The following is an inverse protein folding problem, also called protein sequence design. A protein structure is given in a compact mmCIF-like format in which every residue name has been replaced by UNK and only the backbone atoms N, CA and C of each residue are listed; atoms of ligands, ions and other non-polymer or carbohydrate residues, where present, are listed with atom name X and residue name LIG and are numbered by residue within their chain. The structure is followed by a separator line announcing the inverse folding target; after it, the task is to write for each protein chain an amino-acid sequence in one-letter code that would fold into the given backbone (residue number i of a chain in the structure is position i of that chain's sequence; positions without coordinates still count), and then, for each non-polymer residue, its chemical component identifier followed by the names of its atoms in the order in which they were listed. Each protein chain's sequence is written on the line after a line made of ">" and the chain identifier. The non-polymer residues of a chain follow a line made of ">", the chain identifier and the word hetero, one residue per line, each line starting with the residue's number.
data_IF_645270409127
#
_entry.id   IF_645270409127
#
_cell.length_a   1.000
_cell.length_b   1.000
_cell.length_c   1.000
_cell.angle_alpha   90.00
_cell.angle_beta   90.00
_cell.angle_gamma   90.00
#
_symmetry.space_group_name_H-M   'P 1'
#
loop_
_entity.id
_entity.type
_entity.pdbx_description
1 polymer ?
#
# COMPACT_ATOMS: atom_id res chain seq x y z
N UNK A 1 -8.21 50.90 -21.94
CA UNK A 1 -8.57 51.11 -20.61
C UNK A 1 -10.31 50.49 -21.10
N UNK A 2 -9.84 48.95 -20.59
CA UNK A 2 -11.84 48.47 -19.69
C UNK A 2 -11.02 46.87 -18.87
N UNK A 3 -10.95 47.28 -17.67
CA UNK A 3 -10.88 45.97 -16.95
C UNK A 3 -11.67 45.39 -17.12
N UNK A 4 -11.91 43.79 -17.41
CA UNK A 4 -12.58 43.02 -17.19
C UNK A 4 -12.45 41.95 -15.80
N UNK A 5 -13.60 41.99 -14.66
CA UNK A 5 -13.31 41.43 -13.43
C UNK A 5 -13.77 40.19 -14.26
N UNK A 6 -13.23 39.09 -13.61
CA UNK A 6 -13.51 37.83 -13.47
C UNK A 6 -14.46 37.52 -12.10
N UNK A 7 -15.47 36.60 -12.22
CA UNK A 7 -15.72 36.09 -10.71
C UNK A 7 -15.69 35.07 -10.29
N UNK A 8 -15.18 35.45 -9.10
CA UNK A 8 -14.61 33.58 -8.02
C UNK A 8 -15.65 32.92 -7.87
N UNK A 9 -15.29 31.50 -8.43
CA UNK A 9 -16.17 30.45 -8.29
C UNK A 9 -15.61 30.03 -6.99
N UNK A 10 -17.10 30.12 -5.75
CA UNK A 10 -17.07 30.01 -4.50
C UNK A 10 -16.75 27.52 -4.70
N UNK A 11 -15.40 27.64 -3.97
CA UNK A 11 -15.84 25.55 -4.31
C UNK A 11 -16.38 25.40 -2.81
N UNK A 12 -17.57 24.63 -2.97
CA UNK A 12 -17.75 23.72 -1.79
C UNK A 12 -17.13 22.76 -1.63
N UNK A 13 -16.54 22.40 -0.39
CA UNK A 13 -15.76 21.39 0.26
C UNK A 13 -17.02 20.23 0.85
N UNK A 14 -17.17 19.10 1.10
CA UNK A 14 -18.52 18.39 1.50
C UNK A 14 -17.48 18.35 2.98
N UNK A 15 -18.18 18.45 3.96
CA UNK A 15 -17.45 18.06 5.23
C UNK A 15 -17.77 16.70 5.30
N UNK A 16 -16.39 15.97 6.11
CA UNK A 16 -16.20 14.56 6.43
C UNK A 16 -16.64 14.29 7.87
N UNK A 17 -17.66 13.36 7.76
CA UNK A 17 -18.10 12.93 9.41
C UNK A 17 -17.31 12.14 9.76
N UNK A 18 -16.70 12.53 11.20
CA UNK A 18 -16.30 11.52 12.29
C UNK A 18 -16.03 10.30 12.30
N UNK A 19 -15.27 9.22 11.84
CA UNK A 19 -15.41 8.17 12.23
C UNK A 19 -15.49 7.88 13.65
N UNK A 20 -16.55 7.46 14.67
CA UNK A 20 -16.31 6.97 15.74
C UNK A 20 -15.22 5.36 15.95
N UNK A 21 -14.29 5.97 16.64
CA UNK A 21 -13.41 4.48 17.24
C UNK A 21 -14.26 4.25 18.10
N UNK A 22 -13.96 2.37 18.23
CA UNK A 22 -14.25 1.17 19.01
C UNK A 22 -13.33 1.11 19.89
N UNK A 23 -13.25 1.29 21.03
CA UNK A 23 -12.15 0.37 21.94
C UNK A 23 -12.18 -1.08 21.75
N UNK A 24 -10.66 -1.63 21.82
CA UNK A 24 -10.58 -3.10 21.73
C UNK A 24 -11.11 -3.88 22.69
N UNK A 25 -11.91 -4.82 22.32
CA UNK A 25 -11.83 -5.74 23.32
C UNK A 25 -11.04 -6.59 23.88
N UNK A 26 -10.52 -7.47 25.13
CA UNK A 26 -9.42 -8.17 25.45
C UNK A 26 -10.26 -9.42 25.80
N UNK A 27 -9.52 -10.16 24.51
CA UNK A 27 -9.75 -11.41 25.71
C UNK A 27 -8.65 -12.02 25.91
N UNK A 28 -9.21 -12.22 26.89
CA UNK A 28 -8.37 -13.27 27.92
C UNK A 28 -8.31 -14.38 27.40
N UNK A 29 -7.42 -15.27 26.83
CA UNK A 29 -7.62 -16.90 26.85
C UNK A 29 -6.37 -17.55 28.21
N UNK A 30 -7.36 -17.87 28.84
CA UNK A 30 -6.92 -19.17 29.79
C UNK A 30 -6.38 -20.33 29.50
N UNK A 31 -5.15 -20.42 30.07
CA UNK A 31 -4.14 -21.70 29.77
C UNK A 31 -4.53 -23.01 30.82
N UNK A 32 -5.43 -23.39 30.44
CA UNK A 32 -6.17 -24.83 31.45
C UNK A 32 -4.45 -26.08 30.81
N UNK A 33 -3.58 -26.45 31.92
CA UNK A 33 -3.50 -27.81 32.43
C UNK A 33 -3.11 -28.58 31.24
N UNK A 34 -1.77 -29.04 30.82
CA UNK A 34 -0.95 -30.30 30.67
C UNK A 34 -2.28 -31.66 31.19
N UNK A 35 -2.08 -32.74 30.68
CA UNK A 35 -2.17 -34.61 30.96
C UNK A 35 -1.91 -34.89 30.41
N UNK A 36 -0.68 -36.04 30.28
CA UNK A 36 0.02 -36.72 29.58
C UNK A 36 -0.21 -38.15 29.72
N UNK A 37 -0.89 -38.51 28.56
CA UNK A 37 -0.86 -40.21 28.58
C UNK A 37 0.21 -40.91 27.71
N UNK A 38 0.23 -42.14 28.45
CA UNK A 38 1.24 -42.80 27.74
C UNK A 38 0.38 -43.71 26.85
N UNK A 39 1.60 -44.35 26.06
CA UNK A 39 1.74 -45.73 25.00
C UNK A 39 0.72 -46.75 25.71
N UNK A 40 0.23 -47.63 24.79
CA UNK A 40 0.21 -49.44 24.90
C UNK A 40 -0.47 -49.43 23.60
N UNK A 41 0.74 -50.26 22.92
CA UNK A 41 -0.05 -51.39 21.33
C UNK A 41 -0.31 -52.92 22.01
N UNK A 42 -1.32 -52.84 21.13
CA UNK A 42 -1.99 -54.03 21.35
C UNK A 42 -2.91 -54.03 19.78
N UNK A 43 -2.51 -55.13 19.20
CA UNK A 43 -3.23 -56.54 18.49
C UNK A 43 -4.47 -56.50 18.30
N UNK A 44 -4.63 -57.20 16.27
CA UNK A 44 -5.72 -57.50 16.26
C UNK A 44 -6.95 -58.50 16.74
N UNK A 45 -7.72 -59.43 15.99
CA UNK A 45 -8.05 -59.50 14.87
C UNK A 45 -9.86 -59.75 14.65
N UNK A 46 -10.32 -59.90 13.57
CA UNK A 46 -11.20 -59.89 12.86
C UNK A 46 -12.76 -60.45 13.72
N UNK A 47 -13.87 -60.23 12.81
CA UNK A 47 -14.64 -60.46 12.65
C UNK A 47 -15.64 -59.93 12.11
N UNK A 48 -16.69 -60.49 10.94
CA UNK A 48 -17.60 -59.88 10.30
C UNK A 48 -19.29 -59.84 11.06
N UNK A 49 -19.91 -58.82 10.92
CA UNK A 49 -21.16 -58.57 10.86
C UNK A 49 -21.66 -57.70 10.01
N UNK A 50 -22.61 -58.78 9.29
CA UNK A 50 -23.18 -57.53 8.17
C UNK A 50 -24.72 -57.62 9.26
N UNK A 51 -24.92 -55.74 8.88
CA UNK A 51 -26.20 -55.79 8.78
C UNK A 51 -26.66 -54.55 8.22
N UNK A 52 -28.04 -55.05 7.30
CA UNK A 52 -28.56 -54.34 6.58
C UNK A 52 -29.07 -53.54 6.79
N UNK A 53 -28.96 -52.03 6.77
CA UNK A 53 -29.89 -50.73 6.61
C UNK A 53 -30.30 -50.15 5.15
N UNK A 54 -31.56 -49.72 4.72
CA UNK A 54 -31.91 -49.77 3.52
C UNK A 54 -31.47 -48.15 3.57
N UNK A 55 -30.99 -48.33 1.77
CA UNK A 55 -29.98 -47.37 1.02
C UNK A 55 -31.24 -46.30 0.79
N UNK A 56 -31.36 -45.20 1.27
CA UNK A 56 -31.96 -43.97 0.56
C UNK A 56 -31.35 -43.33 -0.08
N UNK A 57 -31.47 -43.18 -1.96
CA UNK A 57 -30.90 -43.10 -2.79
C UNK A 57 -30.79 -41.85 -2.72
N UNK A 58 -29.97 -40.86 -2.06
CA UNK A 58 -29.32 -39.59 -2.86
C UNK A 58 -28.73 -39.11 -4.23
N UNK A 59 -29.54 -39.19 -4.95
CA UNK A 59 -29.75 -39.07 -6.23
C UNK A 59 -28.16 -37.60 -5.98
N UNK A 60 -27.27 -38.16 -6.22
CA UNK A 60 -26.20 -37.08 -6.14
C UNK A 60 -26.54 -36.09 -8.08
N UNK A 61 -27.29 -34.59 -8.30
CA UNK A 61 -27.58 -34.05 -9.34
C UNK A 61 -26.06 -33.95 -9.23
N UNK A 62 -25.50 -34.30 -10.51
CA UNK A 62 -23.78 -33.52 -11.10
C UNK A 62 -24.57 -31.87 -11.41
N UNK A 63 -23.79 -31.64 -10.54
CA UNK A 63 -23.68 -29.97 -10.78
C UNK A 63 -22.70 -29.88 -12.09
N UNK A 64 -23.37 -29.69 -13.33
CA UNK A 64 -23.03 -29.68 -14.71
C UNK A 64 -21.94 -27.74 -14.48
N UNK A 65 -21.10 -28.38 -14.77
CA UNK A 65 -19.86 -26.85 -15.01
C UNK A 65 -20.69 -25.63 -15.30
N UNK A 66 -20.75 -24.43 -14.66
CA UNK A 66 -21.46 -23.23 -14.28
C UNK A 66 -20.26 -22.75 -15.57
N UNK A 67 -20.17 -23.27 -17.01
CA UNK A 67 -19.01 -22.41 -17.48
C UNK A 67 -19.81 -22.11 -18.91
N UNK A 68 -20.48 -22.07 -19.06
CA UNK A 68 -21.49 -21.87 -20.21
C UNK A 68 -21.90 -20.55 -20.90
N UNK A 69 -22.73 -20.21 -19.24
CA UNK A 69 -23.69 -18.81 -19.36
C UNK A 69 -23.12 -17.57 -19.26
N UNK A 70 -22.04 -17.55 -18.37
CA UNK A 70 -21.31 -16.35 -18.25
C UNK A 70 -21.11 -15.34 -19.20
N UNK A 71 -20.15 -16.57 -20.55
CA UNK A 71 -19.50 -15.87 -21.76
C UNK A 71 -20.22 -14.46 -22.18
N UNK A 72 -21.86 -14.47 -22.24
CA UNK A 72 -22.65 -13.70 -22.94
C UNK A 72 -22.79 -12.35 -22.84
N UNK A 73 -22.84 -12.63 -21.29
CA UNK A 73 -23.53 -11.18 -20.77
C UNK A 73 -21.24 -10.15 -20.41
N UNK A 74 -20.52 -10.76 -20.71
CA UNK A 74 -19.46 -10.03 -20.87
C UNK A 74 -19.34 -9.14 -22.14
N UNK A 75 -19.61 -7.86 -22.36
CA UNK A 75 -19.88 -7.01 -23.77
C UNK A 75 -18.20 -7.63 -24.52
N UNK A 76 -18.24 -7.17 -25.65
CA UNK A 76 -16.67 -6.92 -26.33
C UNK A 76 -15.65 -5.95 -25.85
N UNK A 77 -14.31 -6.44 -26.13
CA UNK A 77 -13.74 -5.31 -25.05
C UNK A 77 -13.87 -3.87 -26.26
N UNK A 78 -13.54 -2.54 -26.09
CA UNK A 78 -13.28 -2.00 -27.08
C UNK A 78 -12.17 -1.27 -27.37
N UNK A 79 -11.74 -0.60 -28.53
CA UNK A 79 -10.38 -0.66 -29.43
C UNK A 79 -9.81 0.53 -27.68
N UNK A 80 -8.70 0.66 -27.37
CA UNK A 80 -7.86 1.25 -27.06
C UNK A 80 -6.22 0.50 -26.38
N UNK A 81 -5.62 1.34 -25.54
CA UNK A 81 -4.24 0.80 -25.05
C UNK A 81 -5.09 -0.09 -24.02
N UNK A 82 -4.51 -1.33 -23.05
CA UNK A 82 -4.86 -1.99 -22.23
C UNK A 82 -3.88 -2.18 -21.35
N UNK A 83 -3.26 -2.30 -20.01
CA UNK A 83 -2.22 -1.90 -18.98
C UNK A 83 -2.48 -2.95 -18.18
N UNK A 84 -1.83 -3.90 -18.93
CA UNK A 84 -2.02 -5.66 -18.16
C UNK A 84 -1.04 -5.81 -16.76
N UNK A 85 -1.40 -6.11 -15.41
CA UNK A 85 -0.89 -6.43 -15.04
C UNK A 85 -0.16 -8.07 -15.10
N UNK A 86 0.43 -8.62 -14.76
CA UNK A 86 1.28 -10.01 -14.83
C UNK A 86 1.81 -10.59 -13.47
N UNK A 87 1.67 -11.82 -13.56
CA UNK A 87 2.52 -12.31 -12.12
C UNK A 87 3.71 -12.17 -12.12
N UNK A 88 4.25 -11.67 -10.19
CA UNK A 88 5.46 -11.62 -9.87
C UNK A 88 6.06 -12.53 -9.30
N UNK A 89 5.60 -13.58 -9.97
CA UNK A 89 5.98 -14.86 -9.44
C UNK A 89 5.57 -15.78 -9.43
N UNK A 90 4.49 -15.90 -9.17
CA UNK A 90 3.55 -17.06 -9.33
C UNK A 90 2.41 -17.01 -10.24
N UNK A 91 2.32 -17.84 -11.36
CA UNK A 91 1.56 -17.70 -11.76
C UNK A 91 0.07 -17.68 -12.00
N UNK A 92 -0.12 -18.17 -11.01
CA UNK A 92 -1.92 -18.14 -10.40
C UNK A 92 -2.30 -16.97 -9.97
N UNK A 93 -1.56 -15.83 -9.79
CA UNK A 93 -1.38 -14.47 -9.16
C UNK A 93 -2.57 -13.49 -10.43
N UNK A 94 -2.08 -14.12 -12.27
CA UNK A 94 -2.42 -13.63 -13.45
C UNK A 94 -4.10 -13.79 -12.98
N UNK A 95 -5.29 -12.27 -13.57
CA UNK A 95 -6.22 -12.37 -13.53
C UNK A 95 -6.91 -12.77 -14.60
N UNK A 96 -8.61 -13.45 -14.07
CA UNK A 96 -8.88 -13.70 -15.46
C UNK A 96 -9.60 -12.88 -16.44
N UNK A 97 -9.27 -11.88 -16.10
CA UNK A 97 -10.11 -9.70 -16.99
C UNK A 97 -8.38 -10.19 -17.75
N UNK A 98 -7.22 -10.34 -17.14
CA UNK A 98 -5.78 -9.93 -17.70
C UNK A 98 -5.91 -11.56 -19.04
N UNK A 99 -6.36 -12.70 -18.33
CA UNK A 99 -5.84 -13.46 -19.60
C UNK A 99 -7.42 -13.22 -20.59
N UNK A 100 -8.33 -12.54 -20.40
CA UNK A 100 -9.67 -12.18 -21.18
C UNK A 100 -8.43 -11.52 -22.83
N UNK A 101 -8.16 -10.16 -21.96
CA UNK A 101 -7.56 -9.21 -22.66
C UNK A 101 -6.68 -9.43 -23.30
N UNK A 102 -5.73 -10.54 -22.95
CA UNK A 102 -4.12 -10.83 -23.71
C UNK A 102 -4.43 -11.51 -24.77
N UNK A 103 -5.83 -12.41 -24.67
CA UNK A 103 -6.17 -13.47 -25.62
C UNK A 103 -6.71 -12.48 -27.25
N UNK A 104 -7.91 -11.26 -26.89
CA UNK A 104 -8.39 -10.35 -27.66
C UNK A 104 -7.86 -9.77 -28.09
N UNK A 105 -6.21 -9.50 -27.43
CA UNK A 105 -5.73 -8.28 -27.97
C UNK A 105 -4.81 -8.85 -29.89
N UNK A 106 -5.12 -7.17 -30.41
CA UNK A 106 -4.61 -7.68 -31.71
C UNK A 106 -3.21 -7.48 -31.60
N UNK A 107 -1.76 -6.84 -30.62
CA UNK A 107 -0.72 -7.08 -30.40
C UNK A 107 -0.90 -7.26 -28.58
N UNK A 108 0.79 -7.69 -28.29
CA UNK A 108 1.12 -7.33 -26.61
C UNK A 108 2.47 -6.74 -26.76
N UNK A 109 2.39 -5.76 -26.43
CA UNK A 109 3.57 -5.08 -26.27
C UNK A 109 4.05 -5.61 -24.74
N UNK A 110 5.94 -6.18 -24.68
CA UNK A 110 6.24 -6.65 -24.08
C UNK A 110 7.74 -6.19 -23.96
N UNK A 111 8.48 -6.00 -22.55
CA UNK A 111 9.98 -5.67 -22.40
C UNK A 111 10.84 -6.64 -22.88
N UNK A 112 10.54 -7.90 -22.75
CA UNK A 112 11.21 -8.66 -23.05
C UNK A 112 10.25 -9.56 -23.14
N UNK A 113 10.36 -10.03 -24.99
CA UNK A 113 9.68 -11.19 -25.61
C UNK A 113 9.69 -12.56 -25.36
N UNK A 114 10.82 -13.07 -24.59
CA UNK A 114 11.58 -14.03 -24.74
C UNK A 114 10.86 -14.69 -23.18
N UNK A 115 10.77 -13.80 -22.07
CA UNK A 115 10.15 -13.68 -20.76
C UNK A 115 8.77 -14.03 -20.74
N UNK A 116 8.13 -12.79 -21.38
CA UNK A 116 6.74 -12.95 -21.29
C UNK A 116 5.86 -14.05 -22.40
N UNK A 117 6.69 -14.50 -23.54
CA UNK A 117 6.42 -15.86 -24.32
C UNK A 117 6.27 -17.39 -23.35
N UNK A 118 6.90 -16.90 -22.15
CA UNK A 118 6.90 -18.24 -21.44
C UNK A 118 5.05 -17.78 -20.63
N UNK A 119 5.23 -17.24 -20.74
CA UNK A 119 3.48 -16.91 -19.86
C UNK A 119 2.26 -16.88 -20.73
N UNK A 120 2.50 -16.72 -22.33
CA UNK A 120 1.75 -16.55 -23.05
C UNK A 120 1.82 -18.15 -23.46
N UNK A 121 2.75 -18.85 -23.97
CA UNK A 121 2.74 -20.21 -23.74
C UNK A 121 2.37 -21.19 -22.85
N UNK A 122 2.24 -20.50 -21.39
CA UNK A 122 1.57 -21.39 -20.27
C UNK A 122 0.12 -21.25 -20.71
N UNK A 123 -0.76 -20.29 -21.01
CA UNK A 123 -1.90 -19.72 -20.79
C UNK A 123 -2.37 -19.76 -22.23
N UNK A 124 -1.61 -20.49 -22.83
CA UNK A 124 -2.19 -20.79 -24.68
C UNK A 124 -2.44 -19.52 -25.38
N UNK A 125 -2.28 -18.11 -24.91
CA UNK A 125 -2.05 -17.09 -25.49
C UNK A 125 -1.47 -16.93 -27.10
N UNK A 126 -2.18 -16.96 -27.89
CA UNK A 126 -1.26 -16.36 -29.27
C UNK A 126 -1.15 -15.43 -30.18
N UNK A 127 -1.97 -14.47 -29.08
CA UNK A 127 -1.30 -12.89 -29.50
C UNK A 127 -0.29 -12.45 -29.95
N UNK A 128 0.24 -12.22 -31.14
CA UNK A 128 1.50 -11.39 -31.78
C UNK A 128 1.90 -10.95 -30.35
N UNK A 129 3.24 -10.94 -29.81
CA UNK A 129 3.94 -10.35 -29.07
C UNK A 129 4.94 -8.85 -30.25
N UNK A 130 5.04 -7.78 -29.86
CA UNK A 130 6.04 -7.05 -29.99
C UNK A 130 6.92 -6.26 -28.87
N UNK A 131 7.93 -6.19 -29.26
CA UNK A 131 8.83 -5.95 -28.32
C UNK A 131 8.72 -4.71 -27.67
N UNK A 132 9.12 -3.88 -26.60
CA UNK A 132 8.46 -2.36 -26.45
C UNK A 132 8.96 -2.33 -24.65
N UNK A 133 10.16 -1.75 -24.93
CA UNK A 133 11.46 -1.12 -23.84
C UNK A 133 11.67 -0.15 -24.22
N UNK A 134 12.76 0.11 -22.59
CA UNK A 134 13.11 1.50 -22.77
C UNK A 134 14.16 2.20 -24.19
N UNK A 135 14.82 1.42 -24.46
CA UNK A 135 15.42 1.62 -25.60
C UNK A 135 14.88 1.83 -26.56
N UNK A 136 13.38 0.93 -27.35
CA UNK A 136 12.89 1.26 -28.66
C UNK A 136 12.18 1.73 -28.21
N UNK A 137 11.35 2.46 -27.19
CA UNK A 137 10.28 2.59 -27.07
C UNK A 137 9.97 3.85 -27.56
N UNK A 138 10.43 4.95 -28.27
CA UNK A 138 10.31 6.38 -28.69
C UNK A 138 10.21 6.05 -30.15
N UNK A 139 10.87 5.17 -30.93
CA UNK A 139 10.87 4.61 -32.04
C UNK A 139 9.71 3.64 -32.62
N UNK A 140 8.99 3.18 -31.36
CA UNK A 140 7.94 2.39 -31.35
C UNK A 140 6.68 3.10 -31.30
N UNK A 141 6.34 3.79 -30.71
CA UNK A 141 5.57 4.50 -30.34
C UNK A 141 4.46 5.17 -31.25
N UNK A 142 5.24 5.92 -32.55
CA UNK A 142 4.41 6.15 -33.72
C UNK A 142 3.59 5.02 -34.43
N UNK A 143 4.42 3.56 -34.60
CA UNK A 143 3.54 2.14 -35.04
C UNK A 143 2.44 1.87 -34.26
N UNK A 144 2.58 1.75 -32.89
CA UNK A 144 1.56 1.36 -31.86
C UNK A 144 0.70 3.08 -32.30
N UNK A 145 0.40 4.00 -31.55
CA UNK A 145 -0.40 4.95 -31.97
C UNK A 145 -1.34 4.59 -33.33
N UNK A 146 -0.53 4.69 -34.07
CA UNK A 146 -1.25 4.10 -35.48
C UNK A 146 -2.02 2.67 -35.68
N UNK A 147 -1.79 2.38 -35.01
CA UNK A 147 -2.91 1.10 -34.19
C UNK A 147 -3.36 0.94 -33.75
N UNK A 148 -3.54 1.89 -32.39
CA UNK A 148 -4.61 2.06 -31.80
C UNK A 148 -5.86 3.23 -32.56
N UNK A 149 -5.11 4.39 -33.10
CA UNK A 149 -6.25 5.10 -33.99
C UNK A 149 -6.86 4.28 -35.21
N UNK A 150 -6.03 2.96 -35.87
CA UNK A 150 -7.26 2.17 -36.68
C UNK A 150 -8.27 1.51 -36.02
N UNK A 151 -8.27 1.27 -34.24
CA UNK A 151 -9.02 0.71 -33.54
C UNK A 151 -8.50 -0.57 -33.49
N UNK A 152 -7.55 -0.54 -33.10
CA UNK A 152 -7.02 -1.89 -32.41
C UNK A 152 -7.14 -2.15 -30.86
N UNK A 153 -6.88 -3.18 -30.68
CA UNK A 153 -7.07 -3.85 -29.14
C UNK A 153 -5.21 -3.84 -28.60
N UNK A 154 -4.66 -2.81 -28.21
CA UNK A 154 -3.38 -3.08 -27.94
C UNK A 154 -3.04 -3.50 -26.47
N UNK A 155 -2.46 -4.66 -25.83
CA UNK A 155 -2.39 -4.87 -24.17
C UNK A 155 -0.63 -4.21 -24.29
N UNK A 156 -0.14 -3.69 -23.03
CA UNK A 156 1.20 -3.61 -22.61
C UNK A 156 1.13 -4.56 -21.57
N UNK A 157 2.19 -5.36 -21.54
CA UNK A 157 2.38 -5.55 -19.79
C UNK A 157 4.37 -5.88 -19.89
N UNK A 158 4.21 -5.82 -18.50
CA UNK A 158 5.80 -5.54 -18.04
C UNK A 158 6.32 -7.28 -17.67
N UNK A 159 7.82 -7.47 -17.75
CA UNK A 159 8.05 -8.59 -17.12
C UNK A 159 7.40 -9.38 -15.74
N UNK A 160 7.33 -8.47 -14.94
CA UNK A 160 6.60 -8.59 -13.85
C UNK A 160 5.33 -7.52 -13.43
N UNK A 161 4.49 -7.59 -12.20
CA UNK A 161 4.00 -6.54 -12.10
C UNK A 161 2.81 -6.15 -12.57
N UNK A 162 3.63 -4.37 -12.73
CA UNK A 162 2.14 -3.49 -13.67
C UNK A 162 2.83 -2.77 -14.46
N UNK A 163 2.92 -2.55 -15.91
CA UNK A 163 3.43 -1.93 -16.51
C UNK A 163 3.51 -0.39 -16.18
N UNK A 164 4.42 0.31 -16.87
CA UNK A 164 4.61 1.35 -15.98
C UNK A 164 4.75 1.70 -15.10
N UNK A 165 5.32 0.83 -14.03
CA UNK A 165 5.30 1.42 -12.44
C UNK A 165 6.98 0.74 -12.17
N UNK A 166 7.87 1.75 -12.63
CA UNK A 166 9.72 1.74 -12.68
C UNK A 166 9.77 0.50 -13.85
N UNK A 167 9.05 0.38 -14.93
CA UNK A 167 8.75 -0.14 -15.95
C UNK A 167 8.25 0.54 -17.31
N UNK A 168 8.32 -0.09 -18.49
CA UNK A 168 8.65 0.96 -19.86
C UNK A 168 6.65 1.23 -19.61
N UNK A 169 6.35 2.57 -20.59
CA UNK A 169 5.19 2.72 -20.51
C UNK A 169 4.54 3.90 -20.53
N UNK A 170 5.07 4.30 -19.42
CA UNK A 170 4.60 5.47 -19.05
C UNK A 170 3.85 7.06 -20.10
N UNK A 171 5.41 6.89 -21.37
CA UNK A 171 4.89 7.79 -21.95
C UNK A 171 4.10 7.15 -23.15
N UNK A 172 3.90 6.45 -23.59
CA UNK A 172 3.22 5.82 -24.19
C UNK A 172 1.44 6.19 -23.93
N UNK A 173 1.61 5.73 -22.52
CA UNK A 173 -0.12 5.97 -21.72
C UNK A 173 0.34 7.66 -22.09
N UNK A 174 1.10 8.94 -21.67
CA UNK A 174 0.94 9.96 -21.98
C UNK A 174 0.46 10.46 -23.38
N UNK A 175 0.91 9.68 -24.22
CA UNK A 175 0.81 10.06 -25.74
C UNK A 175 -0.58 9.73 -26.05
N UNK A 176 -1.41 8.37 -25.29
CA UNK A 176 -2.55 8.07 -25.78
C UNK A 176 -3.64 8.86 -25.03
N UNK A 177 -3.29 9.83 -23.99
CA UNK A 177 -4.31 10.56 -23.14
C UNK A 177 -4.21 11.86 -23.86
N UNK A 178 -3.38 12.33 -24.69
CA UNK A 178 -2.98 13.56 -25.38
C UNK A 178 -4.44 13.46 -26.79
N UNK A 179 -3.86 12.09 -27.23
CA UNK A 179 -4.77 11.82 -28.37
C UNK A 179 -6.01 11.11 -28.27
N UNK A 180 -6.48 11.67 -27.28
CA UNK A 180 -7.98 11.00 -27.08
C UNK A 180 -8.22 9.70 -27.38
N UNK A 181 -7.27 8.72 -26.89
CA UNK A 181 -7.33 7.42 -27.16
C UNK A 181 -7.49 6.61 -25.90
N UNK A 182 -8.53 5.74 -25.48
CA UNK A 182 -8.87 4.86 -24.21
C UNK A 182 -7.75 4.68 -24.01
N UNK A 183 -7.17 4.64 -22.78
CA UNK A 183 -6.48 3.65 -21.72
C UNK A 183 -7.34 3.01 -20.45
N UNK A 184 -6.90 1.58 -20.87
CA UNK A 184 -7.94 0.51 -19.59
C UNK A 184 -6.79 -0.19 -18.55
N UNK A 185 -6.73 0.56 -17.64
CA UNK A 185 -5.85 -1.05 -16.29
C UNK A 185 -6.33 -1.62 -16.06
N UNK A 186 -6.09 -2.41 -16.27
CA UNK A 186 -6.48 -4.10 -15.85
C UNK A 186 -6.05 -4.55 -14.47
N UNK A 187 -6.45 -4.21 -13.44
CA UNK A 187 -5.86 -4.78 -12.01
C UNK A 187 -5.14 -6.27 -11.82
N UNK A 188 -4.27 -5.86 -11.25
CA UNK A 188 -3.86 -7.59 -10.94
C UNK A 188 -2.39 -7.60 -10.03
N UNK A 189 -1.61 -8.30 -10.62
CA UNK A 189 -0.48 -8.33 -9.27
C UNK A 189 0.76 -6.90 -9.52
N UNK A 190 0.49 -6.48 -7.63
CA UNK A 190 1.97 -5.48 -7.63
C UNK A 190 2.39 -5.69 -6.64
N UNK A 191 4.06 -5.94 -6.45
CA UNK A 191 4.87 -5.92 -5.56
C UNK A 191 4.58 -4.96 -4.65
N UNK A 192 4.26 -3.69 -4.95
CA UNK A 192 4.24 -2.47 -3.88
C UNK A 192 3.05 -2.76 -3.12
N UNK A 193 1.96 -2.91 -3.65
CA UNK A 193 0.71 -3.11 -2.82
C UNK A 193 1.01 -4.60 -2.04
N UNK A 194 1.54 -5.81 -2.88
CA UNK A 194 1.48 -6.86 -1.94
C UNK A 194 2.55 -6.77 -1.12
N UNK A 195 3.64 -6.03 -0.68
CA UNK A 195 4.44 -5.67 0.03
C UNK A 195 3.90 -4.84 1.23
N UNK A 196 3.61 -3.68 0.88
CA UNK A 196 2.82 -2.12 1.76
C UNK A 196 1.61 -3.21 2.62
N UNK A 197 0.79 -4.10 2.07
CA UNK A 197 -0.26 -4.83 2.86
C UNK A 197 0.03 -5.63 3.68
N UNK A 198 1.38 -6.29 3.43
CA UNK A 198 1.20 -7.70 4.26
C UNK A 198 3.13 -7.65 5.39
N UNK A 199 3.21 -5.49 5.41
CA UNK A 199 4.47 -5.17 5.75
C UNK A 199 4.23 -5.10 7.47
N UNK A 200 3.17 -5.14 8.15
CA UNK A 200 2.53 -4.56 9.22
C UNK A 200 2.98 -2.88 9.60
N UNK A 201 3.82 -2.23 9.11
CA UNK A 201 3.80 -0.75 8.48
C UNK A 201 2.56 0.22 8.78
N UNK A 202 2.63 1.11 8.72
CA UNK A 202 1.02 1.98 8.30
C UNK A 202 0.87 2.17 7.16
N UNK A 203 -0.30 1.68 6.34
CA UNK A 203 -1.24 1.49 5.44
C UNK A 203 -1.65 3.04 5.02
N UNK A 204 -2.04 4.16 6.23
CA UNK A 204 -2.87 5.40 5.69
C UNK A 204 -1.97 5.95 4.89
N UNK A 205 -0.55 6.39 4.78
CA UNK A 205 0.10 6.93 4.06
C UNK A 205 1.64 6.84 3.49
N UNK A 206 2.00 6.38 2.23
CA UNK A 206 3.19 5.81 1.65
C UNK A 206 3.77 6.01 0.53
N UNK A 207 4.89 6.40 0.25
CA UNK A 207 5.62 6.84 -0.54
C UNK A 207 6.30 5.63 -0.80
N UNK A 208 6.04 5.28 -2.37
CA UNK A 208 6.60 4.67 -3.44
C UNK A 208 8.30 5.25 -4.30
N UNK A 209 9.03 4.91 -3.90
CA UNK A 209 10.17 5.12 -4.62
C UNK A 209 10.73 4.82 -5.84
N UNK A 210 10.78 3.52 -5.48
CA UNK A 210 11.85 2.43 -6.47
C UNK A 210 13.06 2.54 -6.53
N UNK A 211 13.17 2.23 -7.56
CA UNK A 211 14.82 1.96 -7.40
C UNK A 211 15.72 3.28 -7.37
N UNK A 212 16.68 3.37 -6.41
CA UNK A 212 17.45 4.65 -6.14
C UNK A 212 18.26 5.20 -7.17
N UNK A 213 19.04 6.18 -7.45
CA UNK A 213 19.40 6.58 -8.65
C UNK A 213 21.50 5.72 -8.42
N UNK A 214 21.61 5.52 -9.30
CA UNK A 214 23.10 5.36 -9.20
C UNK A 214 24.02 6.10 -8.76
N UNK A 215 24.16 7.44 -9.14
CA UNK A 215 25.24 7.96 -8.47
C UNK A 215 24.70 8.15 -6.96
N UNK A 216 26.05 8.48 -6.61
CA UNK A 216 26.06 8.10 -4.64
C UNK A 216 25.16 9.59 -4.18
N UNK A 217 25.62 10.93 -4.87
CA UNK A 217 25.29 12.29 -4.30
C UNK A 217 23.60 12.32 -4.74
N UNK A 218 22.97 12.20 -6.13
CA UNK A 218 21.61 12.15 -5.93
C UNK A 218 20.79 11.10 -5.15
N UNK A 219 21.82 9.42 -4.99
CA UNK A 219 20.79 8.76 -4.02
C UNK A 219 21.14 9.19 -2.79
N UNK A 220 22.19 9.97 -2.17
CA UNK A 220 21.71 10.22 -0.71
C UNK A 220 20.95 11.36 -0.63
N UNK A 221 21.17 12.25 -1.52
CA UNK A 221 19.92 13.44 -1.66
C UNK A 221 18.54 12.60 -1.34
N UNK A 222 18.28 11.98 -2.26
CA UNK A 222 16.52 11.59 -2.11
C UNK A 222 16.66 11.17 -1.18
N UNK A 223 17.32 9.51 -0.63
CA UNK A 223 17.41 9.17 0.88
C UNK A 223 17.05 10.35 2.07
N UNK A 224 17.88 11.06 2.57
CA UNK A 224 17.67 12.41 3.03
C UNK A 224 16.43 12.98 2.81
N UNK A 225 15.72 12.92 1.60
CA UNK A 225 14.24 13.40 1.98
C UNK A 225 13.47 12.16 2.27
N UNK A 226 13.41 11.26 2.01
CA UNK A 226 12.88 9.97 2.58
C UNK A 226 12.75 10.06 3.79
N UNK A 227 13.88 10.15 4.46
CA UNK A 227 14.23 9.95 6.10
C UNK A 227 13.49 11.01 6.64
N UNK A 228 12.82 12.06 6.32
CA UNK A 228 12.33 13.24 6.58
C UNK A 228 10.68 13.17 6.20
N UNK A 229 10.03 12.68 6.45
CA UNK A 229 8.79 11.85 5.14
C UNK A 229 8.32 11.32 6.59
N UNK A 230 7.26 11.18 6.47
CA UNK A 230 6.01 10.76 7.74
C UNK A 230 5.81 9.55 7.54
N UNK A 231 5.26 9.09 5.59
CA UNK A 231 4.92 8.33 5.09
C UNK A 231 5.64 7.16 5.39
N UNK A 232 4.78 5.79 5.16
CA UNK A 232 6.08 4.87 4.83
C UNK A 232 6.48 4.34 3.68
N UNK A 233 8.26 4.47 3.54
CA UNK A 233 8.48 4.81 2.69
C UNK A 233 9.10 3.35 1.50
N UNK A 234 8.84 3.26 0.38
CA UNK A 234 8.94 1.71 -0.06
C UNK A 234 9.71 2.00 -1.55
N UNK A 235 11.03 0.73 -1.24
CA UNK A 235 11.98 0.98 -2.17
C UNK A 235 12.12 -0.34 -3.00
N UNK A 236 12.56 -0.14 -4.24
CA UNK A 236 12.72 -1.34 -4.65
C UNK A 236 14.58 -1.69 -4.84
N UNK A 237 14.87 -3.01 -3.85
CA UNK A 237 16.45 -3.02 -3.67
C UNK A 237 17.24 -4.28 -4.40
N UNK A 238 18.24 -3.85 -5.29
CA UNK A 238 18.52 -4.92 -6.02
C UNK A 238 19.44 -5.88 -4.85
N UNK A 239 19.57 -7.08 -5.00
CA UNK A 239 19.89 -7.73 -3.80
C UNK A 239 21.49 -7.49 -3.34
N UNK A 240 22.44 -7.14 -5.09
CA UNK A 240 23.61 -7.38 -4.23
C UNK A 240 24.02 -5.74 -3.88
N UNK A 241 23.09 -4.49 -3.86
CA UNK A 241 23.06 -3.54 -3.32
C UNK A 241 22.44 -3.71 -1.69
N UNK A 242 22.38 -4.74 -1.21
CA UNK A 242 21.22 -4.74 0.39
C UNK A 242 21.85 -3.97 1.26
N UNK A 243 23.22 -4.86 1.43
CA UNK A 243 24.13 -3.88 2.64
C UNK A 243 24.45 -3.13 2.00
N UNK A 244 24.94 -2.44 1.16
CA UNK A 244 25.28 -0.70 1.11
C UNK A 244 23.65 -0.01 1.48
N UNK A 245 22.62 -0.04 1.37
CA UNK A 245 21.60 0.40 1.30
C UNK A 245 21.13 -0.12 2.89
N UNK A 246 21.39 -0.93 3.14
CA UNK A 246 21.24 -0.67 4.78
C UNK A 246 21.87 0.26 5.71
N UNK A 247 23.37 0.21 5.37
CA UNK A 247 24.25 1.00 5.76
C UNK A 247 23.98 2.57 5.60
N UNK A 248 23.58 2.91 4.44
CA UNK A 248 23.36 4.56 4.21
C UNK A 248 21.75 4.48 5.19
N UNK A 249 20.87 4.32 4.84
CA UNK A 249 19.72 3.95 5.38
C UNK A 249 19.86 4.39 7.00
N UNK A 250 20.41 3.16 7.51
CA UNK A 250 20.86 3.39 8.89
C UNK A 250 21.33 4.24 8.97
N UNK A 251 22.37 5.35 8.70
CA UNK A 251 22.73 6.39 9.11
C UNK A 251 22.19 7.60 8.75
N UNK A 252 20.67 7.42 7.85
CA UNK A 252 20.41 8.59 7.35
C UNK A 252 19.00 8.55 8.31
N UNK A 253 18.35 7.62 8.30
CA UNK A 253 17.07 7.55 9.02
C UNK A 253 16.87 7.25 10.88
N UNK A 254 18.10 6.71 10.64
CA UNK A 254 18.56 6.39 12.22
C UNK A 254 18.28 4.33 12.59
N UNK A 255 19.28 4.21 13.76
CA UNK A 255 19.35 2.53 13.42
C UNK A 255 17.97 2.23 14.28
N UNK A 256 17.85 2.93 15.05
CA UNK A 256 15.80 2.26 15.70
C UNK A 256 14.79 2.62 14.51
N UNK A 257 14.74 2.99 13.66
CA UNK A 257 13.76 2.73 12.36
C UNK A 257 13.48 1.63 12.14
N UNK A 258 12.35 1.41 11.94
CA UNK A 258 11.69 -0.36 12.05
C UNK A 258 11.73 -0.17 10.34
N UNK A 259 11.86 -1.18 9.59
CA UNK A 259 11.80 -1.75 8.27
C UNK A 259 11.51 -3.29 8.26
N UNK A 260 10.71 -3.47 7.09
CA UNK A 260 10.22 -4.72 6.29
C UNK A 260 10.97 -5.04 5.24
N UNK A 261 11.63 -6.37 5.25
CA UNK A 261 12.02 -6.82 4.02
C UNK A 261 11.46 -7.67 3.62
N UNK A 262 10.65 -7.46 2.13
CA UNK A 262 10.19 -8.59 1.52
C UNK A 262 10.46 -8.76 0.24
N UNK A 263 11.08 -10.09 0.35
CA UNK A 263 11.55 -10.83 -0.50
C UNK A 263 11.34 -12.42 -1.19
N UNK A 264 11.22 -12.24 -2.86
CA UNK A 264 11.02 -13.87 -3.44
C UNK A 264 9.34 -13.90 -3.14
N UNK A 265 8.42 -12.40 -2.85
CA UNK A 265 6.89 -12.72 -2.68
C UNK A 265 6.61 -13.67 -3.76
N UNK A 266 5.45 -14.05 -3.48
CA UNK A 266 4.57 -15.57 -4.37
C UNK A 266 5.59 -16.60 -4.76
N UNK A 267 6.65 -16.42 -5.01
CA UNK A 267 7.62 -17.49 -4.61
C UNK A 267 8.13 -18.33 -3.79
N UNK A 268 8.44 -19.95 -4.34
CA UNK A 268 8.88 -20.81 -3.14
C UNK A 268 9.40 -20.70 -1.91
N UNK A 269 10.62 -19.07 -2.11
CA UNK A 269 11.58 -18.43 -1.09
C UNK A 269 11.05 -17.26 -0.57
N UNK A 270 9.38 -16.89 -0.87
CA UNK A 270 9.04 -15.99 0.22
C UNK A 270 9.10 -15.67 1.28
N UNK A 271 9.41 -14.35 1.85
CA UNK A 271 9.98 -13.93 3.08
C UNK A 271 9.60 -12.75 3.50
N UNK A 272 9.85 -12.40 4.48
CA UNK A 272 9.03 -11.59 5.38
C UNK A 272 9.82 -11.01 6.44
N UNK A 273 11.20 -10.29 6.06
CA UNK A 273 11.57 -10.26 7.60
C UNK A 273 11.64 -8.68 8.33
N UNK A 274 11.34 -8.72 9.50
CA UNK A 274 11.10 -7.22 10.44
C UNK A 274 11.56 -7.50 11.26
N UNK A 275 12.23 -6.24 11.56
CA UNK A 275 13.25 -5.39 12.37
C UNK A 275 13.29 -4.10 12.80
N UNK A 276 14.31 -3.73 13.18
CA UNK A 276 15.13 -2.15 12.80
C UNK A 276 15.97 -1.98 11.41
N UNK A 277 16.67 -1.03 11.43
CA UNK A 277 17.66 -0.89 10.31
C UNK A 277 18.64 -1.16 11.04
N UNK A 278 19.22 -1.27 12.08
CA UNK A 278 20.39 -1.71 12.95
C UNK A 278 20.33 -3.49 12.62
N UNK A 279 19.22 -4.24 13.08
CA UNK A 279 19.36 -5.76 13.47
C UNK A 279 19.61 -5.79 11.72
N UNK A 280 18.58 -5.05 10.59
CA UNK A 280 18.90 -5.25 9.25
C UNK A 280 20.42 -5.50 8.98
N UNK A 281 20.46 -4.53 9.14
CA UNK A 281 22.07 -4.53 8.64
C UNK A 281 23.26 -5.64 9.18
N UNK A 282 22.83 -5.79 10.66
CA UNK A 282 23.57 -6.93 11.20
C UNK A 282 23.29 -8.17 10.51
N UNK A 283 21.96 -8.31 10.52
CA UNK A 283 21.36 -10.17 10.06
C UNK A 283 22.31 -10.35 8.44
N UNK A 284 22.20 -9.19 7.62
CA UNK A 284 21.84 -8.95 5.92
C UNK A 284 23.96 -8.63 5.56
N UNK A 285 24.41 -8.56 6.79
CA UNK A 285 25.84 -8.46 6.53
C UNK A 285 26.40 -9.75 6.81
N UNK A 286 26.12 -10.76 7.19
CA UNK A 286 26.09 -12.40 7.37
C UNK A 286 26.21 -13.17 6.37
N UNK A 287 24.71 -12.93 5.87
CA UNK A 287 24.08 -13.50 4.96
C UNK A 287 23.92 -13.30 3.28
N UNK A 288 24.69 -14.00 2.53
CA UNK A 288 24.34 -13.52 1.25
C UNK A 288 23.09 -13.73 0.52
N UNK A 289 22.00 -12.52 0.50
CA UNK A 289 20.87 -12.35 -0.50
C UNK A 289 20.33 -12.50 -1.47
N UNK A 290 19.62 -13.54 -2.18
CA UNK A 290 19.42 -13.07 -3.39
C UNK A 290 17.98 -13.04 -3.73
N UNK A 291 17.31 -12.93 -4.66
CA UNK A 291 16.15 -12.98 -5.43
C UNK A 291 16.06 -11.31 -5.04
N UNK A 292 14.33 -10.98 -5.44
CA UNK A 292 13.46 -9.46 -5.74
C UNK A 292 13.55 -9.15 -4.42
N UNK A 293 13.89 -7.99 -4.15
CA UNK A 293 13.21 -7.06 -2.95
C UNK A 293 12.65 -5.81 -2.90
N UNK A 294 11.73 -5.85 -2.13
CA UNK A 294 10.93 -4.83 -1.85
C UNK A 294 11.17 -4.67 -0.56
N UNK A 295 11.59 -3.12 0.13
CA UNK A 295 12.42 -2.68 1.32
C UNK A 295 11.37 -1.67 1.63
N UNK A 296 10.96 -1.78 2.32
CA UNK A 296 9.65 -0.79 3.62
C UNK A 296 10.42 -0.14 4.57
N UNK A 297 10.54 0.87 4.89
CA UNK A 297 11.10 1.81 6.09
C UNK A 297 9.93 2.65 6.90
N UNK A 298 9.66 2.31 7.90
CA UNK A 298 8.73 3.15 8.47
C UNK A 298 8.59 4.69 8.51
N UNK A 299 7.77 5.46 8.27
CA UNK A 299 7.64 6.89 8.33
C UNK A 299 8.79 7.80 9.20
N UNK A 300 9.17 8.81 9.22
CA UNK A 300 9.61 9.83 10.33
C UNK A 300 8.43 9.56 11.86
N UNK A 301 8.75 8.97 12.31
CA UNK A 301 7.82 9.48 13.96
C UNK A 301 7.98 11.09 14.04
N UNK A 302 6.71 11.67 14.09
CA UNK A 302 6.56 12.72 14.63
C UNK A 302 6.37 12.74 16.09
N UNK A 303 7.56 13.02 16.96
CA UNK A 303 7.54 12.77 18.33
C UNK A 303 5.89 13.57 18.63
N UNK A 304 4.81 12.31 19.31
CA UNK A 304 3.91 12.76 19.89
C UNK A 304 4.04 14.06 20.41
N UNK A 305 3.13 15.40 20.24
CA UNK A 305 3.50 16.33 20.85
C UNK A 305 2.87 15.64 22.37
N UNK A 306 3.60 15.75 23.47
CA UNK A 306 2.92 15.23 24.65
C UNK A 306 2.08 15.98 24.36
N UNK A 307 0.99 15.59 24.80
CA UNK A 307 -0.04 16.33 25.62
C UNK A 307 0.32 16.94 26.88
N UNK A 308 -0.12 18.29 26.86
CA UNK A 308 0.63 18.97 27.86
C UNK A 308 0.00 18.15 29.10
N UNK A 309 0.75 18.06 30.23
CA UNK A 309 -0.13 17.49 31.46
C UNK A 309 -0.87 18.82 31.68
N UNK A 310 -1.61 17.98 32.57
CA UNK A 310 -2.99 19.15 33.09
C UNK A 310 -2.71 20.43 33.96
N UNK A 311 -1.03 19.82 34.69
CA UNK A 311 -0.28 21.00 35.02
C UNK A 311 0.42 21.92 34.62
N UNK A 312 0.87 21.55 33.04
CA UNK A 312 1.84 22.08 32.25
C UNK A 312 0.27 23.27 31.81
N UNK A 313 -0.34 22.44 31.57
CA UNK A 313 -1.50 23.53 30.84
C UNK A 313 -1.89 25.07 31.89
N UNK A 314 -2.37 24.12 33.33
CA UNK A 314 -2.25 25.24 34.61
C UNK A 314 -1.39 26.22 34.70
N UNK A 315 -0.30 25.86 33.92
CA UNK A 315 0.93 26.87 34.58
C UNK A 315 1.03 28.03 33.55
N UNK A 316 0.75 27.20 32.21
CA UNK A 316 0.82 28.27 30.65
C UNK A 316 -0.31 29.55 30.87
N UNK A 317 -1.39 29.32 31.63
CA UNK A 317 -2.98 30.00 32.27
C UNK A 317 -2.56 30.40 32.95
N UNK A 318 -2.31 30.56 34.17
CA UNK A 318 -1.36 31.09 35.11
C UNK A 318 -0.23 32.24 34.57
N UNK A 319 0.54 32.22 34.27
CA UNK A 319 1.56 33.30 33.29
C UNK A 319 0.64 33.84 32.51
N UNK A 320 -0.26 33.33 31.89
CA UNK A 320 -1.00 34.19 30.64
C UNK A 320 -2.00 34.99 31.44
N UNK A 321 -2.44 34.82 32.62
CA UNK A 321 -3.92 35.59 32.89
C UNK A 321 -2.92 36.39 33.92
N UNK A 322 -1.57 36.32 34.69
CA UNK A 322 -0.41 37.44 35.52
C UNK A 322 -0.19 38.22 34.56
N UNK A 323 0.08 38.32 33.45
CA UNK A 323 0.23 38.99 32.12
C UNK A 323 -0.92 40.37 32.05
N UNK A 324 -2.40 40.03 32.84
CA UNK A 324 -3.13 41.12 32.36
C UNK A 324 -4.17 40.11 31.28
N UNK A 325 -4.15 39.01 30.52
CA UNK A 325 -4.89 38.16 29.77
C UNK A 325 -6.12 38.21 30.49
N UNK A 326 -7.34 38.38 29.42
CA UNK A 326 -8.58 37.74 29.98
C UNK A 326 -8.43 36.10 29.61
N UNK A 327 -9.30 35.46 30.90
CA UNK A 327 -9.37 34.30 30.84
C UNK A 327 -9.61 33.48 29.31
N UNK A 328 -10.56 34.39 28.59
CA UNK A 328 -10.87 33.57 27.09
C UNK A 328 -9.92 33.76 26.48
N UNK A 329 -9.44 34.51 26.32
CA UNK A 329 -8.29 34.79 25.53
C UNK A 329 -7.03 33.80 25.88
N UNK A 330 -6.33 33.59 27.28
CA UNK A 330 -5.76 32.99 28.08
C UNK A 330 -6.03 31.19 27.45
N UNK A 331 -7.54 30.85 27.47
CA UNK A 331 -7.79 29.73 26.88
C UNK A 331 -7.70 29.72 25.53
N UNK A 332 -7.73 30.74 24.75
CA UNK A 332 -7.60 30.32 23.15
C UNK A 332 -5.99 29.86 22.89
N UNK A 333 -4.93 31.09 23.33
CA UNK A 333 -3.56 31.24 23.33
C UNK A 333 -3.32 29.47 23.90
N UNK A 334 -3.58 29.08 24.81
CA UNK A 334 -3.37 27.51 25.76
C UNK A 334 -3.50 26.97 24.59
N UNK A 335 -4.85 26.87 23.84
CA UNK A 335 -5.22 25.93 23.09
C UNK A 335 -4.89 25.31 21.58
N UNK A 336 -4.40 27.00 21.25
CA UNK A 336 -4.11 27.07 19.57
C UNK A 336 -2.45 27.05 19.79
N UNK A 337 -1.59 26.86 20.91
CA UNK A 337 -0.27 26.30 21.24
C UNK A 337 -0.37 25.13 21.52
N UNK A 338 -0.80 24.44 22.39
CA UNK A 338 -1.19 23.13 22.83
C UNK A 338 -1.25 22.23 21.68
N UNK A 339 -2.01 22.71 20.49
CA UNK A 339 -3.11 21.35 19.90
C UNK A 339 -4.23 20.79 21.11
N UNK A 340 -4.32 21.18 22.32
CA UNK A 340 -5.51 20.70 23.11
C UNK A 340 -6.68 21.40 22.91
N UNK A 341 -7.80 20.54 22.87
CA UNK A 341 -9.28 21.29 22.72
C UNK A 341 -10.06 22.38 23.40
N UNK A 342 -10.10 23.35 23.09
CA UNK A 342 -10.69 24.91 23.65
C UNK A 342 -11.40 24.20 24.76
N UNK A 343 -12.42 23.10 25.13
CA UNK A 343 -13.18 22.83 25.53
C UNK A 343 -12.20 22.22 27.38
N UNK A 344 -11.20 21.31 26.58
CA UNK A 344 -10.27 20.88 27.47
C UNK A 344 -9.81 22.06 28.68
N UNK A 345 -9.04 22.68 27.59
CA UNK A 345 -8.33 23.95 28.31
C UNK A 345 -9.68 24.97 29.34
N UNK A 346 -10.80 25.57 28.63
CA UNK A 346 -11.35 25.88 29.74
C UNK A 346 -11.96 25.02 30.23
N UNK A 347 -12.25 24.16 30.37
CA UNK A 347 -12.61 23.19 31.93
C UNK A 347 -11.22 23.37 33.13
N UNK A 348 -10.45 23.35 32.79
CA UNK A 348 -9.46 22.89 33.12
C UNK A 348 -9.13 25.02 33.85
N UNK A 349 -9.74 25.58 33.20
CA UNK A 349 -9.58 27.20 33.66
C UNK A 349 -10.50 27.76 34.40
N UNK A 350 -12.15 27.20 34.52
CA UNK A 350 -12.72 27.22 35.08
C UNK A 350 -12.48 26.76 36.48
N UNK A 351 -12.04 25.47 36.57
CA UNK A 351 -11.89 24.70 37.80
C UNK A 351 -10.88 25.74 38.81
N UNK A 352 -9.63 25.97 38.06
CA UNK A 352 -8.46 26.46 38.91
C UNK A 352 -8.89 28.12 39.21
N UNK A 353 -9.56 29.03 38.04
CA UNK A 353 -9.41 30.37 38.29
C UNK A 353 -10.70 31.36 37.93
N UNK A 354 -11.96 30.07 38.26
CA UNK A 354 -13.36 30.48 38.20
C UNK A 354 -13.81 31.01 39.40
N UNK A 355 -13.17 31.30 40.54
CA UNK A 355 -13.35 31.72 42.02
C UNK A 355 -12.71 33.04 41.97
N UNK A 356 -12.07 33.00 41.14
CA UNK A 356 -11.32 34.91 41.20
C UNK A 356 -12.10 35.26 40.17
N UNK A 357 -12.93 34.73 39.01
CA UNK A 357 -14.19 36.28 38.28
C UNK A 357 -15.34 36.43 38.80
N UNK A 358 -15.66 35.61 40.30
CA UNK A 358 -17.06 36.12 40.99
C UNK A 358 -16.60 37.28 41.46
N UNK A 359 -15.26 38.03 41.83
CA UNK A 359 -15.41 38.81 42.66
C UNK A 359 -15.66 40.29 42.02
N UNK A 360 -15.20 40.31 40.56
CA UNK A 360 -15.45 41.60 40.29
C UNK A 360 -16.73 42.23 39.48
N UNK A 361 -17.82 41.54 39.85
CA UNK A 361 -18.97 41.66 39.25
C UNK A 361 -19.76 42.70 40.14
N UNK A 362 -19.17 43.01 41.56
CA UNK A 362 -20.69 43.95 42.54
C UNK A 362 -19.60 44.71 42.92
N UNK A 363 -18.63 45.22 42.45
CA UNK A 363 -18.29 46.95 42.46
C UNK A 363 -18.81 48.13 41.72
N UNK A 364 -19.61 47.60 41.08
CA UNK A 364 -20.41 48.80 40.01
C UNK A 364 -22.12 49.07 39.89
N UNK A 365 -22.44 49.12 41.52
CA UNK A 365 -23.67 49.99 41.31
C UNK A 365 -23.66 51.33 41.54
#
# INVERSE_FOLDING_TARGET
>A
MLARRIPSVAVYLPQALPWRRRPPHSYSINYGTALEFHSLLAFCPKTLLVSLCSASQLTYEAVEPIHAEESSKRGSLKPGLYLVGTPIGNLEDITLRALRVLKSAHVILSEDTRHSGKLLQHFSIKTPLLSFHKFNESQREQTVLKRLKQGEIVALISDAGTPGISDPGTELVRLCVNENIPVVPVPGPSAVVAAISASGLSTDEFTFVGFLPKHAASRRERLMVSANEEATQIFYVPPHKLKQFLEETSQLFGESRRCVIAREMTKIHEEFWRGTLAEAKEFFSLNQTKGEITLLIEGKLCPEVETPSESQLEKELEELISTGHRLSMAVKLVASKTSTSRKTVYSIALRRFGNQLGVENDSCK
#
